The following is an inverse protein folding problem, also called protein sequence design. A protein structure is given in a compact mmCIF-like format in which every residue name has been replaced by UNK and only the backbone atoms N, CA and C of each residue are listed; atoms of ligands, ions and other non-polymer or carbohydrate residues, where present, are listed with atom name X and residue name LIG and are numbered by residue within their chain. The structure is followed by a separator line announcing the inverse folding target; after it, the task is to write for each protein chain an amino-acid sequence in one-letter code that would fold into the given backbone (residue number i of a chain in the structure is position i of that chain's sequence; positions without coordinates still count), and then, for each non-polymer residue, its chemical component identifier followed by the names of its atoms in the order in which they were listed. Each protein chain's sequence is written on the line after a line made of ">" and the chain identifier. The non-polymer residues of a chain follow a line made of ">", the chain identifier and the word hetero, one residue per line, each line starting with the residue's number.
data_IF_711783821905
#
_entry.id   IF_711783821905
#
_cell.length_a   1.000
_cell.length_b   1.000
_cell.length_c   1.000
_cell.angle_alpha   90.00
_cell.angle_beta   90.00
_cell.angle_gamma   90.00
#
_symmetry.space_group_name_H-M   'P 1'
#
loop_
_entity.id
_entity.type
_entity.pdbx_description
1 polymer ?
#
# COMPACT_ATOMS: atom_id res chain seq x y z
N UNK A 1 -17.07 7.35 -17.96
CA UNK A 1 -16.45 8.66 -17.22
C UNK A 1 -14.96 8.81 -17.69
N UNK A 2 -14.15 8.51 -17.45
CA UNK A 2 -13.07 8.87 -17.94
C UNK A 2 -12.69 9.39 -19.31
N UNK A 3 -13.58 8.14 -20.01
CA UNK A 3 -13.34 8.42 -21.66
C UNK A 3 -14.60 9.76 -22.26
N UNK A 4 -15.68 9.77 -21.26
CA UNK A 4 -16.53 10.88 -21.34
C UNK A 4 -15.91 12.63 -21.37
N UNK A 5 -15.23 11.89 -20.44
CA UNK A 5 -14.06 13.50 -19.54
C UNK A 5 -12.85 13.74 -20.24
N UNK A 6 -12.53 12.98 -20.96
CA UNK A 6 -10.87 13.02 -21.20
C UNK A 6 -11.14 14.15 -22.10
N UNK A 7 -10.03 14.58 -22.34
CA UNK A 7 -10.00 16.41 -23.08
C UNK A 7 -8.24 16.32 -23.58
N UNK A 8 -8.00 16.23 -24.86
CA UNK A 8 -6.52 16.39 -25.40
C UNK A 8 -5.93 18.01 -24.80
N UNK A 9 -6.83 18.97 -24.43
CA UNK A 9 -5.74 20.64 -24.37
C UNK A 9 -6.55 20.55 -22.44
N UNK A 10 -5.70 20.07 -21.57
CA UNK A 10 -6.00 19.77 -19.90
C UNK A 10 -5.67 21.68 -20.01
N UNK A 11 -4.95 22.21 -20.07
CA UNK A 11 -4.47 23.64 -19.91
C UNK A 11 -5.24 24.32 -20.11
N UNK A 12 -6.50 24.20 -21.30
CA UNK A 12 -7.08 25.18 -21.78
C UNK A 12 -8.26 25.15 -21.10
N UNK A 13 -8.79 23.90 -20.33
CA UNK A 13 -10.04 23.22 -19.80
C UNK A 13 -9.45 23.81 -18.04
N UNK A 14 -8.73 23.86 -18.46
CA UNK A 14 -8.62 23.83 -16.56
C UNK A 14 -8.76 25.69 -16.45
N UNK A 15 -8.11 26.50 -16.95
CA UNK A 15 -7.94 28.06 -17.20
C UNK A 15 -9.62 28.31 -18.14
N UNK A 16 -10.24 28.21 -18.65
CA UNK A 16 -11.51 28.53 -19.06
C UNK A 16 -12.58 28.19 -18.09
N UNK A 17 -12.55 26.76 -17.17
CA UNK A 17 -13.31 26.10 -16.12
C UNK A 17 -13.38 27.23 -14.77
N UNK A 18 -12.14 27.57 -14.64
CA UNK A 18 -11.78 28.90 -13.64
C UNK A 18 -12.74 29.71 -13.39
N UNK A 19 -13.45 30.42 -14.19
CA UNK A 19 -14.64 31.41 -14.40
C UNK A 19 -16.25 30.90 -13.50
N UNK A 20 -16.98 31.89 -13.10
CA UNK A 20 -18.36 31.44 -12.34
C UNK A 20 -19.00 30.81 -13.53
N UNK A 21 -19.81 29.65 -12.28
CA UNK A 21 -20.58 28.37 -13.37
C UNK A 21 -21.77 29.09 -13.68
N UNK A 22 -22.19 28.80 -15.04
CA UNK A 22 -23.33 29.37 -15.61
C UNK A 22 -23.59 28.35 -16.16
N UNK A 23 -24.48 27.14 -16.10
CA UNK A 23 -25.36 26.27 -16.61
C UNK A 23 -24.62 25.59 -17.71
N UNK A 24 -24.49 24.02 -16.98
CA UNK A 24 -24.77 23.24 -18.02
C UNK A 24 -24.97 22.00 -17.44
N UNK A 25 -25.88 21.00 -17.28
CA UNK A 25 -26.13 19.76 -16.19
C UNK A 25 -25.29 18.79 -16.63
N UNK A 26 -24.07 18.58 -17.32
CA UNK A 26 -22.76 17.69 -17.47
C UNK A 26 -21.65 17.92 -17.82
N UNK A 27 -21.71 18.67 -16.41
CA UNK A 27 -19.61 19.04 -16.04
C UNK A 27 -18.81 18.24 -15.59
N UNK A 28 -18.18 17.60 -16.33
CA UNK A 28 -17.08 16.42 -16.20
C UNK A 28 -16.49 17.13 -15.01
N UNK A 29 -16.43 16.84 -13.79
CA UNK A 29 -15.13 17.27 -12.46
C UNK A 29 -14.26 16.00 -12.13
N UNK A 30 -13.13 16.72 -12.04
CA UNK A 30 -11.34 15.82 -11.91
C UNK A 30 -11.14 16.20 -10.41
N UNK A 31 -10.21 14.61 -10.31
CA UNK A 31 -9.12 14.83 -9.60
C UNK A 31 -7.80 14.57 -9.59
N UNK A 32 -7.01 15.63 -8.98
CA UNK A 32 -5.83 15.74 -9.71
C UNK A 32 -4.61 15.18 -8.46
N UNK A 33 -4.46 13.83 -8.31
CA UNK A 33 -2.95 13.35 -7.63
C UNK A 33 -1.94 14.47 -8.03
N UNK A 34 -1.40 15.01 -6.88
CA UNK A 34 -0.58 15.58 -7.08
C UNK A 34 0.38 14.84 -5.97
N UNK A 35 1.34 14.13 -6.87
CA UNK A 35 2.62 13.50 -6.35
C UNK A 35 3.92 13.97 -5.41
N UNK A 36 3.73 14.20 -4.23
CA UNK A 36 4.98 14.36 -3.13
C UNK A 36 6.18 13.68 -3.41
N UNK A 37 7.07 14.05 -1.93
CA UNK A 37 8.05 13.52 -2.15
C UNK A 37 8.14 12.16 -1.13
N UNK A 38 7.16 11.27 -0.95
CA UNK A 38 7.04 10.08 0.35
C UNK A 38 7.81 9.02 -0.31
N UNK A 39 7.82 8.20 0.04
CA UNK A 39 8.23 6.88 -0.25
C UNK A 39 7.17 6.04 -1.33
N UNK A 40 7.58 5.30 -2.29
CA UNK A 40 7.00 4.76 -3.18
C UNK A 40 5.44 3.81 -2.51
N UNK A 41 5.67 3.10 -1.74
CA UNK A 41 4.36 2.24 -1.01
C UNK A 41 3.44 3.72 -0.64
N UNK A 42 3.91 4.71 -0.04
CA UNK A 42 2.79 5.80 0.47
C UNK A 42 2.09 6.27 -0.53
N UNK A 43 3.14 6.57 -1.91
CA UNK A 43 2.17 7.26 -2.61
C UNK A 43 1.03 6.55 -3.48
N UNK A 44 1.36 5.03 -3.60
CA UNK A 44 0.55 3.91 -4.20
C UNK A 44 -0.17 3.80 -2.88
N UNK A 45 -0.54 4.03 -1.76
CA UNK A 45 -1.52 3.71 -0.94
C UNK A 45 -2.17 5.30 -1.21
N UNK A 46 -1.51 6.44 -1.64
CA UNK A 46 -2.05 7.53 -1.08
C UNK A 46 -3.24 7.08 -2.74
N UNK A 47 -2.86 6.76 -3.93
CA UNK A 47 -3.11 7.10 -5.25
C UNK A 47 -4.47 6.11 -4.98
N UNK A 48 -4.31 4.68 -4.42
CA UNK A 48 -5.46 4.15 -4.51
C UNK A 48 -6.84 4.83 -3.36
N UNK A 49 -6.07 5.73 -2.60
CA UNK A 49 -7.10 6.50 -1.52
C UNK A 49 -7.69 7.14 -2.81
N UNK A 50 -6.94 8.17 -3.42
CA UNK A 50 -7.21 9.35 -4.60
C UNK A 50 -8.82 8.77 -5.42
N UNK A 51 -8.46 7.27 -5.98
CA UNK A 51 -9.15 6.44 -6.43
C UNK A 51 -10.21 5.97 -6.36
N UNK A 52 -10.10 5.62 -4.92
CA UNK A 52 -11.51 5.14 -4.10
C UNK A 52 -12.36 6.63 -3.97
N UNK A 53 -11.81 7.89 -3.81
CA UNK A 53 -12.55 8.96 -3.54
C UNK A 53 -13.17 9.56 -4.73
N UNK A 54 -12.28 9.38 -6.11
CA UNK A 54 -13.03 9.50 -7.33
C UNK A 54 -14.13 8.84 -7.72
N UNK A 55 -14.52 7.67 -7.55
CA UNK A 55 -15.00 7.07 -7.88
C UNK A 55 -16.40 7.11 -6.70
N UNK A 56 -16.42 7.26 -5.61
CA UNK A 56 -17.02 8.14 -4.74
C UNK A 56 -17.63 9.15 -5.22
N UNK A 57 -17.12 9.56 -5.71
CA UNK A 57 -17.47 11.54 -5.87
C UNK A 57 -18.01 11.63 -7.25
N UNK A 58 -17.84 10.72 -7.94
CA UNK A 58 -17.87 11.06 -9.71
C UNK A 58 -16.83 11.65 -10.19
N UNK A 59 -15.30 11.83 -10.28
CA UNK A 59 -14.74 12.53 -10.55
C UNK A 59 -13.89 11.11 -11.80
N UNK A 60 -13.42 12.16 -12.76
CA UNK A 60 -12.25 11.48 -13.65
C UNK A 60 -10.68 11.91 -12.81
N UNK A 61 -9.99 10.65 -12.27
CA UNK A 61 -9.03 10.73 -11.70
C UNK A 61 -7.80 11.04 -12.57
N UNK A 62 -7.13 12.10 -12.49
CA UNK A 62 -5.94 12.63 -13.30
C UNK A 62 -4.67 12.48 -12.36
N UNK A 63 -3.67 12.27 -12.71
CA UNK A 63 -2.46 12.13 -11.97
C UNK A 63 -0.84 12.72 -12.89
N UNK A 64 0.20 13.44 -11.74
CA UNK A 64 1.05 14.42 -11.81
C UNK A 64 1.86 13.63 -12.99
N UNK A 65 2.64 14.05 -13.63
CA UNK A 65 3.57 13.65 -15.24
C UNK A 65 4.75 13.94 -14.32
N UNK A 66 5.26 14.80 -13.84
CA UNK A 66 6.60 15.30 -13.10
C UNK A 66 7.11 14.05 -11.76
N UNK A 67 6.15 13.01 -11.53
CA UNK A 67 6.71 12.35 -9.92
C UNK A 67 7.00 11.13 -11.03
N UNK A 68 7.48 10.15 -10.54
CA UNK A 68 7.34 8.67 -10.58
C UNK A 68 6.08 7.53 -10.83
N UNK A 69 5.24 7.93 -10.33
CA UNK A 69 4.64 7.46 -10.13
C UNK A 69 3.58 6.83 -11.61
N UNK A 70 3.35 8.15 -12.61
CA UNK A 70 3.17 7.72 -13.74
C UNK A 70 4.22 7.32 -14.62
N UNK A 71 5.49 6.83 -14.57
CA UNK A 71 6.09 6.48 -15.25
C UNK A 71 6.10 5.21 -14.63
N UNK A 72 5.92 4.70 -13.82
CA UNK A 72 5.65 2.77 -13.28
C UNK A 72 4.45 2.41 -14.11
N UNK A 73 3.22 3.15 -13.82
CA UNK A 73 2.01 2.35 -13.87
C UNK A 73 1.69 2.34 -15.45
N UNK A 74 0.83 1.04 -15.86
CA UNK A 74 0.33 1.48 -17.23
C UNK A 74 -1.11 2.50 -17.57
N UNK A 75 -0.96 2.51 -18.61
CA UNK A 75 -2.74 3.52 -18.35
C UNK A 75 -3.78 2.35 -18.09
N UNK A 76 -5.08 2.50 -16.77
CA UNK A 76 -5.72 1.83 -16.31
C UNK A 76 -7.16 1.85 -17.21
N UNK A 77 -7.28 2.50 -18.21
CA UNK A 77 -8.43 3.13 -18.55
C UNK A 77 -8.67 3.28 -20.46
N UNK A 78 -9.17 2.29 -21.05
CA UNK A 78 -9.14 2.03 -22.30
C UNK A 78 -9.76 3.11 -22.93
N UNK A 79 -8.56 3.45 -24.06
CA UNK A 79 -8.60 4.48 -25.12
C UNK A 79 -8.39 6.30 -24.90
N UNK A 80 -8.19 6.16 -23.52
CA UNK A 80 -7.71 7.52 -22.24
C UNK A 80 -6.35 7.18 -22.08
N UNK A 81 -5.95 8.86 -21.44
CA UNK A 81 -4.92 8.71 -20.57
C UNK A 81 -4.94 9.09 -19.22
N UNK A 82 -4.78 8.91 -18.35
CA UNK A 82 -4.98 9.97 -16.92
C UNK A 82 -3.90 10.27 -16.82
N UNK A 83 -2.61 10.21 -17.40
CA UNK A 83 -1.67 11.32 -17.15
C UNK A 83 -1.52 12.72 -17.54
N UNK A 84 -1.30 13.67 -16.78
CA UNK A 84 -1.50 14.82 -17.04
C UNK A 84 -0.26 15.50 -17.84
N UNK A 85 0.05 16.17 -19.00
CA UNK A 85 0.60 16.65 -19.87
C UNK A 85 1.63 17.56 -18.72
N UNK A 86 2.81 17.49 -19.15
CA UNK A 86 3.92 18.33 -18.48
C UNK A 86 3.82 19.99 -18.35
N UNK A 87 3.16 20.57 -19.19
CA UNK A 87 2.76 22.01 -19.41
C UNK A 87 1.29 22.25 -18.93
N UNK A 88 0.40 21.06 -17.96
CA UNK A 88 -0.53 21.48 -17.17
C UNK A 88 -0.36 22.61 -16.28
N UNK A 89 -1.03 23.39 -15.64
CA UNK A 89 -0.48 24.80 -15.19
C UNK A 89 -0.51 24.11 -13.45
N UNK A 90 0.69 23.49 -13.02
CA UNK A 90 0.51 22.25 -11.48
C UNK A 90 0.60 23.83 -10.45
N UNK A 91 0.86 24.72 -10.61
CA UNK A 91 1.19 25.60 -9.85
C UNK A 91 0.28 26.05 -9.38
N UNK A 92 -1.05 26.39 -10.55
CA UNK A 92 -2.43 27.23 -10.49
C UNK A 92 -3.16 26.20 -9.66
N UNK A 93 -3.08 24.81 -9.67
CA UNK A 93 -4.06 24.10 -8.95
C UNK A 93 -3.73 23.62 -7.79
N UNK A 94 -2.29 23.32 -7.38
CA UNK A 94 -1.47 23.79 -6.00
C UNK A 94 -2.13 25.00 -5.22
N UNK A 95 -2.25 25.82 -5.87
CA UNK A 95 -2.18 27.21 -5.31
C UNK A 95 -3.74 27.62 -4.90
N UNK A 96 -4.61 26.61 -5.44
CA UNK A 96 -5.92 26.65 -5.29
C UNK A 96 -6.52 26.67 -3.72
N UNK A 97 -7.91 27.33 -3.33
CA UNK A 97 -7.94 27.44 -2.09
C UNK A 97 -7.71 26.00 -1.23
N UNK A 98 -7.52 26.28 0.23
CA UNK A 98 -7.36 24.76 0.76
C UNK A 98 -9.30 25.07 1.41
N UNK A 99 -9.37 23.74 1.97
CA UNK A 99 -10.64 23.63 2.46
C UNK A 99 -11.23 24.59 3.04
N UNK A 100 -10.10 24.74 4.13
CA UNK A 100 -11.29 25.73 5.04
C UNK A 100 -11.30 27.20 4.46
N UNK A 101 -10.28 27.59 3.73
CA UNK A 101 -10.55 28.88 3.00
C UNK A 101 -11.35 28.73 2.37
N UNK A 102 -11.65 28.10 1.01
CA UNK A 102 -12.78 27.27 0.56
C UNK A 102 -14.41 27.70 1.40
N UNK A 103 -14.39 26.93 2.17
CA UNK A 103 -15.89 27.09 2.90
C UNK A 103 -16.00 28.43 3.61
N UNK A 104 -14.78 29.19 4.41
CA UNK A 104 -15.25 30.33 4.85
C UNK A 104 -15.15 31.64 4.27
N UNK A 105 -14.34 31.56 2.86
CA UNK A 105 -13.78 32.61 2.38
C UNK A 105 -14.00 33.04 0.91
N UNK A 106 -14.60 31.55 0.33
CA UNK A 106 -14.76 31.89 -1.42
C UNK A 106 -15.81 30.61 -1.78
N UNK A 107 -17.10 31.61 -1.65
CA UNK A 107 -18.34 31.40 -2.22
C UNK A 107 -18.66 30.39 -3.68
N UNK A 108 -17.45 30.62 -4.32
CA UNK A 108 -18.01 30.02 -5.62
C UNK A 108 -16.42 29.50 -6.19
N UNK A 109 -15.72 28.67 -5.44
CA UNK A 109 -14.36 28.42 -6.06
C UNK A 109 -14.25 27.57 -7.39
N UNK A 110 -14.11 27.04 -8.16
CA UNK A 110 -14.02 26.22 -9.15
C UNK A 110 -13.10 24.89 -9.06
N UNK A 111 -12.27 25.21 -7.78
CA UNK A 111 -10.79 24.77 -7.40
C UNK A 111 -10.69 24.05 -6.17
N UNK A 112 -10.30 23.44 -5.85
CA UNK A 112 -9.91 23.71 -4.30
C UNK A 112 -8.22 22.77 -4.29
N UNK A 113 -7.45 23.03 -3.28
CA UNK A 113 -6.21 22.01 -2.77
C UNK A 113 -6.31 21.43 -1.43
N UNK A 114 -6.87 20.15 -1.97
CA UNK A 114 -6.81 19.38 -0.51
C UNK A 114 -4.91 18.57 -0.36
N UNK A 115 -4.48 19.19 1.04
CA UNK A 115 -4.06 18.47 1.71
C UNK A 115 -3.91 17.71 2.71
N UNK A 116 -3.92 16.36 2.55
CA UNK A 116 -3.91 14.98 3.51
C UNK A 116 -2.76 14.47 3.52
N UNK A 117 -2.07 14.99 4.36
CA UNK A 117 -0.83 14.78 4.96
C UNK A 117 -0.65 14.40 6.16
N UNK A 118 -0.08 13.35 6.70
CA UNK A 118 0.01 12.88 8.05
C UNK A 118 -0.03 13.64 9.30
N UNK A 119 0.74 14.66 8.82
CA UNK A 119 0.89 15.93 9.89
C UNK A 119 -0.51 16.91 9.50
N UNK A 120 -1.69 16.82 8.93
CA UNK A 120 -2.79 17.16 8.89
C UNK A 120 -2.73 17.90 9.81
N UNK A 121 -3.14 19.79 10.11
CA UNK A 121 -3.59 20.59 10.71
C UNK A 121 -5.26 20.38 10.93
N UNK A 122 -5.70 20.60 12.13
CA UNK A 122 -7.19 20.73 12.24
C UNK A 122 -8.30 21.40 11.16
N UNK A 123 -8.09 22.25 10.43
CA UNK A 123 -8.86 23.21 9.94
C UNK A 123 -8.96 22.36 8.78
N UNK A 124 -8.17 21.19 8.13
CA UNK A 124 -8.10 20.07 7.04
C UNK A 124 -8.30 18.83 7.03
N UNK A 125 -8.34 18.67 8.62
CA UNK A 125 -9.16 17.23 9.05
C UNK A 125 -10.68 16.96 9.10
N UNK A 126 -11.17 18.33 8.93
CA UNK A 126 -12.63 18.38 8.39
C UNK A 126 -13.07 17.71 7.62
N UNK A 127 -12.22 18.03 6.52
CA UNK A 127 -12.34 17.11 5.61
C UNK A 127 -13.32 15.77 5.22
N UNK A 128 -13.01 14.70 6.47
CA UNK A 128 -13.60 13.87 6.90
C UNK A 128 -15.44 13.96 6.85
N UNK A 129 -15.74 14.91 7.38
CA UNK A 129 -17.22 15.81 7.95
C UNK A 129 -18.33 15.76 6.48
N UNK A 130 -19.62 15.01 6.82
CA UNK A 130 -20.60 15.21 6.08
C UNK A 130 -20.63 16.49 5.25
N UNK A 131 -20.92 17.51 5.70
CA UNK A 131 -20.80 18.80 5.28
C UNK A 131 -19.68 19.22 4.28
N UNK A 132 -18.30 18.94 4.87
CA UNK A 132 -17.50 19.18 3.62
C UNK A 132 -17.43 18.48 2.67
N UNK A 133 -17.37 17.07 2.94
CA UNK A 133 -17.38 16.43 1.97
C UNK A 133 -18.93 16.88 0.72
N UNK A 134 -19.41 17.43 1.55
CA UNK A 134 -21.13 17.64 0.24
C UNK A 134 -20.49 18.94 -0.18
N UNK A 135 -19.76 19.87 0.35
CA UNK A 135 -19.33 21.07 -0.03
C UNK A 135 -18.43 20.79 -1.68
N UNK A 136 -17.73 19.85 -1.60
CA UNK A 136 -16.76 19.50 -3.10
C UNK A 136 -17.77 18.88 -3.70
N UNK A 137 -19.11 18.57 -3.29
CA UNK A 137 -19.49 17.86 -4.92
C UNK A 137 -20.04 19.27 -6.15
N UNK A 138 -20.09 20.48 -6.03
CA UNK A 138 -19.66 21.51 -6.81
C UNK A 138 -18.56 21.78 -7.48
N UNK A 139 -17.58 21.22 -6.53
CA UNK A 139 -16.18 21.79 -6.98
C UNK A 139 -15.32 20.81 -8.48
N UNK A 140 -15.00 21.96 -9.45
CA UNK A 140 -15.00 21.23 -10.94
C UNK A 140 -13.52 20.62 -10.98
N UNK A 141 -12.53 21.04 -9.90
CA UNK A 141 -10.85 20.38 -9.60
C UNK A 141 -10.97 20.63 -8.45
N UNK A 142 -10.14 19.26 -7.93
CA UNK A 142 -10.32 18.78 -6.65
C UNK A 142 -8.15 18.39 -6.85
N UNK A 143 -7.17 19.52 -6.50
CA UNK A 143 -6.21 18.64 -5.90
C UNK A 143 -6.04 18.42 -4.93
N UNK A 144 -5.10 17.32 -5.21
CA UNK A 144 -4.92 15.86 -3.61
C UNK A 144 -3.90 15.28 -3.81
N UNK A 145 -3.00 15.86 -2.48
CA UNK A 145 -2.08 15.75 -1.99
C UNK A 145 -1.98 14.84 -0.59
N UNK A 146 -1.40 13.61 -0.46
CA UNK A 146 -1.51 13.04 0.45
C UNK A 146 -0.59 11.73 0.53
N UNK A 147 -0.11 11.70 1.53
CA UNK A 147 0.53 10.10 2.40
C UNK A 147 0.29 8.60 2.62
N UNK A 148 -0.88 9.14 3.08
CA UNK A 148 -1.74 8.24 3.95
C UNK A 148 -2.59 6.90 2.93
N UNK A 149 -2.88 5.85 3.56
CA UNK A 149 -4.16 5.02 3.35
C UNK A 149 -5.38 5.46 3.63
N UNK A 150 -6.29 6.56 3.58
CA UNK A 150 -7.31 6.96 4.18
C UNK A 150 -8.49 6.20 3.94
N UNK A 151 -8.37 5.01 2.94
CA UNK A 151 -9.98 4.48 2.95
C UNK A 151 -10.73 4.41 4.22
N UNK A 152 -10.23 3.81 5.45
CA UNK A 152 -11.20 4.22 6.83
C UNK A 152 -11.43 4.91 6.86
N UNK A 153 -10.52 5.88 7.05
CA UNK A 153 -11.23 7.76 7.00
C UNK A 153 -12.27 8.20 6.20
N UNK A 154 -12.37 8.15 4.95
CA UNK A 154 -13.34 8.00 3.85
C UNK A 154 -14.91 7.47 4.52
N UNK A 155 -14.19 6.08 5.32
CA UNK A 155 -15.49 4.52 5.32
C UNK A 155 -16.42 5.65 6.86
N UNK A 156 -15.77 6.98 7.35
CA UNK A 156 -16.57 7.48 8.35
C UNK A 156 -17.34 8.25 7.48
N UNK A 157 -17.62 8.66 6.56
CA UNK A 157 -18.35 10.00 6.00
C UNK A 157 -19.36 9.13 5.56
N UNK A 158 -20.64 9.43 6.20
CA UNK A 158 -21.98 8.95 6.40
C UNK A 158 -22.55 8.66 4.31
N UNK A 159 -22.20 9.34 3.56
CA UNK A 159 -22.64 9.31 2.09
C UNK A 159 -21.91 8.70 1.22
N UNK A 160 -20.46 8.64 2.17
CA UNK A 160 -19.30 8.12 1.34
C UNK A 160 -19.94 6.63 1.81
N UNK A 161 -19.77 6.45 2.79
CA UNK A 161 -20.22 4.76 3.44
C UNK A 161 -21.80 4.50 2.76
N UNK A 162 -22.19 4.84 2.79
CA UNK A 162 -23.31 4.47 1.71
C UNK A 162 -23.48 3.78 0.23
N UNK A 163 -22.60 4.73 -0.47
CA UNK A 163 -22.39 4.39 -1.84
C UNK A 163 -21.20 3.18 -1.52
N UNK A 164 -20.07 3.17 -1.24
CA UNK A 164 -19.15 2.55 -0.94
C UNK A 164 -18.89 1.17 -0.33
N UNK A 165 -19.68 1.10 0.86
CA UNK A 165 -19.45 -0.09 1.80
C UNK A 165 -19.54 -1.15 0.88
N UNK A 166 -20.72 -1.58 0.15
CA UNK A 166 -21.04 -3.05 -0.69
C UNK A 166 -19.99 -3.39 -0.97
N UNK A 167 -18.86 -2.89 -1.32
CA UNK A 167 -17.63 -3.12 -2.24
C UNK A 167 -16.59 -3.55 -1.14
N UNK A 168 -16.94 -3.29 0.07
CA UNK A 168 -15.80 -3.48 1.20
C UNK A 168 -16.34 -4.18 2.10
N UNK A 169 -17.26 -5.28 1.92
CA UNK A 169 -17.73 -5.89 2.69
C UNK A 169 -17.11 -7.31 3.22
N UNK A 170 -15.71 -8.17 2.09
CA UNK A 170 -15.45 -8.61 1.84
C UNK A 170 -14.02 -8.57 2.89
N UNK A 171 -13.74 -7.69 2.95
CA UNK A 171 -12.69 -7.36 3.84
C UNK A 171 -11.30 -7.21 2.53
N UNK A 172 -11.07 -6.68 1.45
CA UNK A 172 -10.48 -7.43 0.36
C UNK A 172 -10.58 -6.12 -0.65
N UNK A 173 -10.61 -4.99 -0.26
CA UNK A 173 -10.84 -3.51 -1.18
C UNK A 173 -9.66 -3.46 -1.97
N UNK A 174 -8.70 -2.92 -1.29
CA UNK A 174 -7.49 -2.62 -1.19
C UNK A 174 -7.22 -3.50 -2.75
N UNK A 175 -6.95 -5.03 -2.42
CA UNK A 175 -6.88 -5.84 -3.48
C UNK A 175 -7.71 -5.57 -4.70
N UNK A 176 -8.81 -5.65 -4.82
CA UNK A 176 -9.35 -4.98 -5.88
C UNK A 176 -9.60 -4.05 -6.68
N UNK A 177 -9.14 -2.88 -5.87
CA UNK A 177 -8.63 -1.75 -6.64
C UNK A 177 -7.34 -1.65 -7.00
N UNK A 178 -6.05 -2.11 -6.49
CA UNK A 178 -5.24 -2.31 -6.60
C UNK A 178 -4.59 -3.25 -7.46
N UNK A 179 -5.32 -4.23 -7.96
CA UNK A 179 -5.54 -5.19 -9.45
C UNK A 179 -5.47 -4.52 -10.62
N UNK A 180 -6.85 -3.46 -10.33
CA UNK A 180 -6.92 -2.27 -11.59
C UNK A 180 -5.93 -1.64 -11.57
N UNK A 181 -5.51 -0.88 -10.94
CA UNK A 181 -5.03 0.74 -10.54
C UNK A 181 -3.15 0.32 -10.72
N UNK A 182 -2.57 -0.62 -10.40
CA UNK A 182 -1.57 -0.80 -9.79
C UNK A 182 -0.97 -1.56 -10.47
N UNK A 183 -1.04 -1.71 -11.87
CA UNK A 183 -0.63 -2.30 -13.19
C UNK A 183 0.51 -1.80 -13.78
N UNK A 184 2.04 -2.44 -13.50
CA UNK A 184 3.26 -1.99 -14.21
C UNK A 184 3.39 -2.18 -15.51
N UNK A 185 3.93 -0.67 -15.85
CA UNK A 185 4.54 -0.50 -17.05
C UNK A 185 5.11 -1.35 -17.83
N UNK A 186 5.22 -1.77 -19.06
CA UNK A 186 5.99 -2.46 -20.08
C UNK A 186 7.49 -3.01 -19.05
N UNK A 187 8.49 -2.29 -19.18
CA UNK A 187 9.43 -2.28 -19.15
C UNK A 187 10.05 -2.75 -17.62
N UNK A 188 8.96 -1.97 -16.53
CA UNK A 188 8.95 -2.40 -15.26
C UNK A 188 8.01 -4.48 -15.49
N UNK A 189 7.23 -4.48 -15.87
CA UNK A 189 7.39 -5.32 -15.91
C UNK A 189 7.67 -6.91 -16.20
N UNK A 190 8.69 -6.88 -17.52
CA UNK A 190 9.79 -6.88 -18.08
C UNK A 190 11.04 -7.42 -17.19
N UNK A 191 10.59 -6.31 -16.28
CA UNK A 191 11.91 -7.17 -15.19
C UNK A 191 11.15 -7.87 -13.82
N UNK A 192 10.31 -7.47 -13.64
CA UNK A 192 9.17 -8.39 -13.14
C UNK A 192 9.40 -9.77 -13.13
N UNK A 193 9.02 -9.97 -14.74
CA UNK A 193 8.74 -11.57 -15.52
C UNK A 193 9.90 -11.95 -15.66
N UNK A 194 11.45 -11.79 -15.64
CA UNK A 194 12.95 -11.64 -15.95
C UNK A 194 13.32 -12.47 -14.34
N UNK A 195 13.10 -11.37 -13.42
CA UNK A 195 13.10 -12.17 -11.96
C UNK A 195 12.39 -13.15 -11.65
N UNK A 196 11.14 -13.38 -11.89
CA UNK A 196 10.05 -14.36 -11.19
C UNK A 196 10.64 -15.90 -12.49
N UNK A 197 10.87 -15.86 -13.63
CA UNK A 197 11.34 -16.82 -14.35
C UNK A 197 12.75 -17.91 -14.03
N UNK A 198 13.54 -16.70 -13.75
CA UNK A 198 15.11 -16.56 -13.55
C UNK A 198 15.46 -17.47 -12.11
N UNK A 199 14.83 -16.76 -10.83
CA UNK A 199 15.31 -17.04 -9.95
C UNK A 199 14.07 -17.91 -9.14
N UNK A 200 12.69 -17.34 -9.16
CA UNK A 200 11.22 -17.84 -8.33
C UNK A 200 10.89 -18.87 -8.74
N UNK A 201 10.65 -19.58 -10.34
CA UNK A 201 9.97 -20.52 -10.83
C UNK A 201 10.37 -21.60 -10.45
N UNK A 202 11.91 -22.24 -10.13
CA UNK A 202 12.40 -23.02 -9.93
C UNK A 202 11.92 -23.55 -8.41
N UNK A 203 11.61 -23.02 -7.58
CA UNK A 203 10.86 -23.24 -6.13
C UNK A 203 9.39 -24.09 -5.71
N UNK A 204 9.34 -24.87 -5.11
CA UNK A 204 8.38 -25.25 -4.59
C UNK A 204 7.32 -24.12 -3.93
N UNK A 205 8.01 -23.79 -2.63
CA UNK A 205 7.31 -22.98 -1.91
C UNK A 205 8.48 -21.65 -1.93
N UNK A 206 7.70 -20.31 -2.07
CA UNK A 206 8.27 -19.24 -2.33
C UNK A 206 7.59 -18.44 -0.55
N UNK A 207 8.61 -18.14 0.43
CA UNK A 207 8.49 -17.08 1.23
C UNK A 207 9.14 -15.97 1.25
N UNK A 208 8.23 -15.28 1.01
CA UNK A 208 8.38 -13.48 0.69
C UNK A 208 9.04 -13.06 2.10
N UNK A 209 10.42 -12.13 1.94
CA UNK A 209 10.37 -11.61 3.42
C UNK A 209 10.67 -9.57 2.84
N UNK A 210 9.83 -8.99 3.63
CA UNK A 210 10.08 -7.87 3.75
C UNK A 210 10.90 -7.16 4.87
N UNK A 211 11.20 -6.68 4.78
CA UNK A 211 12.68 -5.66 5.74
C UNK A 211 12.87 -4.47 5.72
N UNK A 212 12.12 -3.80 6.98
CA UNK A 212 12.18 -2.29 7.09
C UNK A 212 12.39 -2.10 8.17
N UNK A 213 13.22 -1.05 8.91
CA UNK A 213 13.53 -0.83 10.20
C UNK A 213 12.61 0.46 10.24
N UNK A 214 12.44 0.67 11.01
CA UNK A 214 11.46 1.85 11.29
C UNK A 214 11.85 3.12 12.60
N UNK A 215 11.69 4.04 12.46
CA UNK A 215 11.99 4.67 13.76
C UNK A 215 13.68 4.77 14.52
N UNK A 216 14.49 4.71 13.06
CA UNK A 216 16.15 4.65 13.31
C UNK A 216 16.84 6.14 12.61
N UNK A 217 17.82 6.68 13.01
CA UNK A 217 18.66 7.82 12.25
C UNK A 217 19.38 7.15 11.48
N UNK A 218 20.09 5.99 10.99
CA UNK A 218 20.38 5.30 9.83
C UNK A 218 19.29 4.55 9.32
N UNK A 219 18.28 4.29 8.57
CA UNK A 219 17.76 3.23 7.70
C UNK A 219 18.19 2.37 6.79
N UNK A 220 19.49 2.07 6.87
CA UNK A 220 20.31 1.43 6.06
C UNK A 220 21.28 0.64 6.53
N UNK A 221 21.37 0.89 7.99
CA UNK A 221 22.55 -0.11 9.20
C UNK A 221 21.97 -0.95 9.43
N UNK A 222 22.64 -2.01 9.55
CA UNK A 222 22.42 -3.62 9.68
C UNK A 222 21.93 -3.47 10.99
N UNK A 223 20.69 -4.36 11.72
CA UNK A 223 20.81 -4.42 12.86
C UNK A 223 20.90 -5.97 13.32
N UNK A 224 22.21 -6.24 14.29
CA UNK A 224 22.05 -7.29 14.93
C UNK A 224 20.67 -8.22 15.62
N UNK A 225 20.17 -9.44 15.69
CA UNK A 225 19.73 -10.07 16.02
C UNK A 225 17.90 -9.60 15.32
N UNK A 226 18.15 -8.69 14.73
CA UNK A 226 16.49 -8.81 13.68
C UNK A 226 16.63 -10.20 12.78
N UNK A 227 17.86 -10.22 12.41
CA UNK A 227 18.46 -11.87 11.66
C UNK A 227 17.59 -12.92 12.15
N UNK A 228 17.87 -12.98 13.72
CA UNK A 228 17.18 -13.71 14.64
C UNK A 228 15.71 -13.89 14.51
N UNK A 229 15.41 -12.86 14.63
CA UNK A 229 13.53 -12.20 15.09
C UNK A 229 12.80 -13.07 13.70
N UNK A 230 13.69 -12.49 12.67
CA UNK A 230 13.11 -13.05 11.07
C UNK A 230 12.93 -15.00 11.04
N UNK A 231 13.94 -15.52 11.70
CA UNK A 231 14.44 -17.01 11.72
C UNK A 231 13.40 -17.56 12.46
N UNK A 232 12.96 -17.27 13.89
CA UNK A 232 11.90 -17.44 15.15
C UNK A 232 10.96 -17.47 14.08
N UNK A 233 10.55 -16.27 13.99
CA UNK A 233 9.35 -16.04 13.05
C UNK A 233 8.82 -16.91 12.37
N UNK A 234 9.90 -17.54 10.86
CA UNK A 234 9.60 -18.32 10.21
C UNK A 234 9.71 -19.73 10.45
N UNK A 235 10.59 -20.14 11.78
CA UNK A 235 10.17 -21.30 11.86
C UNK A 235 9.59 -21.92 13.30
N UNK A 236 8.78 -20.83 13.93
CA UNK A 236 7.45 -21.12 14.59
C UNK A 236 6.79 -20.99 13.68
N UNK A 237 5.99 -20.60 12.48
CA UNK A 237 4.69 -21.06 11.72
C UNK A 237 5.30 -21.88 10.85
N UNK A 238 6.00 -22.86 10.92
CA UNK A 238 6.79 -24.02 9.91
C UNK A 238 6.98 -23.51 8.13
N UNK A 239 7.29 -22.11 8.38
CA UNK A 239 7.78 -21.60 7.09
C UNK A 239 9.46 -22.01 6.46
N UNK A 240 10.16 -22.46 7.54
CA UNK A 240 11.65 -22.93 7.06
C UNK A 240 11.80 -24.20 7.87
N UNK A 241 12.46 -25.21 7.49
CA UNK A 241 12.99 -26.41 8.18
C UNK A 241 14.19 -25.88 9.38
N UNK A 242 14.16 -26.46 10.68
CA UNK A 242 15.01 -26.31 11.41
C UNK A 242 16.34 -26.82 10.82
N UNK A 243 17.42 -26.25 11.53
CA UNK A 243 18.89 -26.28 11.04
C UNK A 243 19.63 -27.63 11.76
N UNK A 244 20.56 -28.38 11.47
CA UNK A 244 20.68 -29.49 12.19
C UNK A 244 22.84 -29.33 12.31
N UNK A 245 23.08 -29.61 13.23
CA UNK A 245 25.16 -29.32 13.63
C UNK A 245 25.00 -31.20 13.22
N UNK A 246 24.51 -31.82 12.70
CA UNK A 246 25.15 -32.75 11.96
C UNK A 246 24.88 -33.11 10.67
N UNK A 247 26.16 -33.28 9.45
CA UNK A 247 26.08 -33.78 8.36
C UNK A 247 26.03 -34.60 8.31
N UNK A 248 25.04 -34.75 7.25
CA UNK A 248 24.72 -36.47 6.55
C UNK A 248 24.59 -36.06 4.80
N UNK A 249 25.72 -35.93 4.23
CA UNK A 249 25.68 -35.51 2.77
C UNK A 249 25.30 -36.92 2.09
N UNK A 250 25.51 -38.00 2.78
CA UNK A 250 24.85 -39.05 1.78
C UNK A 250 23.48 -39.27 1.80
N UNK A 251 22.87 -39.00 2.85
CA UNK A 251 21.02 -38.95 3.31
C UNK A 251 20.54 -38.04 2.28
N UNK A 252 21.44 -36.60 1.93
CA UNK A 252 20.81 -35.43 2.19
C UNK A 252 20.80 -35.63 0.19
N UNK A 253 22.22 -36.12 -0.45
CA UNK A 253 22.13 -36.76 -2.21
C UNK A 253 21.13 -37.92 -1.92
N UNK A 254 20.58 -38.96 -1.63
CA UNK A 254 19.54 -40.25 -1.41
C UNK A 254 18.34 -39.19 -1.69
N UNK A 255 18.17 -38.01 -0.73
CA UNK A 255 16.57 -37.50 -0.66
C UNK A 255 16.75 -36.66 -1.94
N UNK A 256 17.75 -36.06 -2.41
CA UNK A 256 17.53 -35.41 -3.33
C UNK A 256 18.17 -36.19 -4.89
N UNK A 257 18.50 -37.05 -5.42
CA UNK A 257 18.27 -37.67 -5.99
C UNK A 257 17.19 -38.73 -6.45
N UNK A 258 15.89 -38.71 -5.07
CA UNK A 258 15.42 -38.92 -5.51
C UNK A 258 14.07 -38.42 -6.15
N UNK A 259 14.12 -37.30 -5.06
CA UNK A 259 13.17 -35.95 -5.44
C UNK A 259 13.39 -35.38 -7.38
N UNK A 260 14.36 -35.67 -7.72
CA UNK A 260 14.98 -35.52 -9.21
C UNK A 260 14.38 -36.87 -9.90
N UNK A 261 14.06 -37.85 -9.78
CA UNK A 261 13.58 -39.10 -10.49
C UNK A 261 12.23 -38.98 -10.08
N UNK A 262 11.72 -38.51 -9.40
CA UNK A 262 10.02 -38.43 -8.75
C UNK A 262 10.02 -36.95 -9.61
N UNK A 263 10.51 -36.40 -10.37
CA UNK A 263 10.03 -35.01 -11.27
C UNK A 263 9.83 -33.79 -10.55
N UNK A 264 10.15 -33.65 -9.09
CA UNK A 264 9.60 -32.78 -8.47
C UNK A 264 10.84 -31.71 -8.68
N UNK A 265 10.76 -30.52 -8.23
CA UNK A 265 11.53 -29.22 -8.15
C UNK A 265 12.86 -29.18 -7.41
N UNK A 266 14.05 -28.63 -8.12
CA UNK A 266 14.81 -28.66 -7.24
C UNK A 266 15.46 -27.71 -5.97
N UNK A 267 14.39 -27.03 -5.80
CA UNK A 267 14.74 -25.99 -4.85
C UNK A 267 13.28 -26.56 -4.03
N UNK A 268 13.50 -26.30 -2.66
CA UNK A 268 12.08 -26.92 -1.86
C UNK A 268 11.94 -25.35 -1.17
N UNK A 269 12.63 -24.94 -1.05
CA UNK A 269 12.16 -23.14 -0.42
C UNK A 269 12.86 -22.45 -0.99
N UNK A 270 11.99 -21.25 -1.22
CA UNK A 270 13.07 -19.88 -2.03
C UNK A 270 12.55 -19.04 -0.66
N UNK A 271 13.38 -18.06 -0.22
CA UNK A 271 13.17 -16.91 0.62
C UNK A 271 13.75 -15.90 -0.20
N UNK A 272 12.54 -15.03 -0.86
CA UNK A 272 12.85 -13.70 -1.02
C UNK A 272 12.83 -12.56 -0.30
N UNK A 273 14.21 -12.21 0.03
CA UNK A 273 14.53 -11.04 0.72
C UNK A 273 14.52 -9.96 0.43
N UNK A 274 14.00 -8.98 0.60
CA UNK A 274 14.05 -7.34 0.14
C UNK A 274 14.34 -6.67 1.39
N UNK A 275 15.16 -5.91 1.28
CA UNK A 275 15.59 -4.91 2.20
C UNK A 275 16.53 -3.69 1.45
N UNK A 276 16.37 -2.32 2.36
CA UNK A 276 17.39 -2.13 1.91
C UNK A 276 19.12 -1.78 2.63
N UNK A 277 19.26 -2.91 3.29
CA UNK A 277 20.45 -3.38 4.00
C UNK A 277 20.66 -5.05 3.65
N UNK A 278 21.56 -5.18 2.11
CA UNK A 278 21.98 -6.27 1.45
C UNK A 278 22.23 -7.30 2.50
N UNK A 279 23.02 -6.86 3.96
CA UNK A 279 23.41 -8.00 4.62
C UNK A 279 22.59 -8.66 5.29
N UNK A 280 20.91 -8.61 5.18
CA UNK A 280 20.28 -9.30 5.77
C UNK A 280 20.15 -10.88 4.81
N UNK A 281 19.84 -10.62 3.53
CA UNK A 281 20.12 -11.61 2.82
C UNK A 281 21.42 -12.73 2.63
N UNK A 282 22.46 -11.74 3.55
CA UNK A 282 23.41 -12.29 3.22
C UNK A 282 23.78 -13.08 4.49
N UNK A 283 23.40 -12.69 5.43
CA UNK A 283 23.29 -13.55 7.21
C UNK A 283 22.70 -14.60 6.68
N UNK A 284 21.57 -14.44 5.85
CA UNK A 284 20.48 -15.77 5.73
C UNK A 284 21.00 -17.02 5.00
N UNK A 285 21.56 -16.72 4.00
CA UNK A 285 22.55 -16.93 2.81
C UNK A 285 23.33 -18.09 3.51
N UNK A 286 24.03 -17.52 4.22
CA UNK A 286 25.46 -18.06 4.95
C UNK A 286 24.79 -18.89 5.94
N UNK A 287 23.87 -18.45 6.74
CA UNK A 287 23.41 -19.72 7.53
C UNK A 287 22.73 -21.19 7.16
N UNK A 288 22.31 -21.25 6.01
CA UNK A 288 21.42 -22.03 4.79
C UNK A 288 22.93 -22.73 4.11
N UNK A 289 23.97 -22.05 3.87
CA UNK A 289 25.35 -22.38 3.45
C UNK A 289 26.28 -23.31 4.45
N UNK A 290 26.56 -23.11 5.48
CA UNK A 290 26.74 -23.02 6.40
C UNK A 290 26.16 -24.63 7.53
N UNK A 291 24.71 -24.64 7.61
CA UNK A 291 24.26 -25.43 8.31
C UNK A 291 23.06 -26.68 7.50
N UNK A 292 23.48 -27.78 7.32
CA UNK A 292 22.15 -28.80 6.63
C UNK A 292 20.87 -28.44 7.66
N UNK A 293 19.67 -28.66 6.60
CA UNK A 293 18.70 -28.75 7.25
C UNK A 293 18.43 -29.81 8.26
N UNK A 294 17.58 -30.10 8.59
CA UNK A 294 16.99 -31.49 9.41
C UNK A 294 15.93 -32.66 8.32
N UNK A 295 15.28 -31.80 8.06
CA UNK A 295 14.31 -32.05 6.86
C UNK A 295 15.16 -32.52 5.83
N UNK A 296 16.55 -32.37 5.27
CA UNK A 296 16.85 -32.28 3.76
C UNK A 296 16.45 -31.36 2.53
N UNK A 297 15.26 -30.72 3.33
CA UNK A 297 14.79 -29.86 2.39
C UNK A 297 16.22 -28.68 1.92
N UNK A 298 15.57 -28.51 0.56
CA UNK A 298 17.11 -27.01 0.17
C UNK A 298 16.30 -26.04 0.09
N UNK A 299 17.17 -25.34 0.96
CA UNK A 299 16.43 -23.44 0.86
C UNK A 299 17.43 -22.69 0.42
N UNK A 300 16.96 -21.92 -0.91
CA UNK A 300 17.51 -20.90 -1.55
C UNK A 300 17.04 -19.34 -1.13
N UNK A 301 18.53 -18.88 -0.99
CA UNK A 301 17.85 -17.11 -0.60
C UNK A 301 18.46 -16.18 -1.97
N UNK A 302 17.12 -15.52 -2.26
CA UNK A 302 17.63 -14.65 -3.35
C UNK A 302 16.83 -13.24 -2.70
N UNK A 303 17.75 -12.47 -3.52
CA UNK A 303 17.37 -10.75 -3.17
C UNK A 303 17.36 -10.09 -4.59
N UNK A 304 17.04 -9.39 -4.65
CA UNK A 304 16.95 -8.61 -6.22
C UNK A 304 17.83 -7.38 -6.23
N UNK A 305 17.93 -6.42 -5.22
CA UNK A 305 18.55 -5.73 -4.98
C UNK A 305 18.93 -5.23 -3.48
N UNK A 306 20.14 -4.13 -3.96
CA UNK A 306 21.25 -4.42 -2.21
C UNK A 306 21.54 -2.30 -2.72
N UNK A 307 20.79 -1.77 -2.48
CA UNK A 307 20.63 -0.05 -2.84
C UNK A 307 21.40 0.44 -1.57
N UNK A 308 21.41 -0.03 -0.63
CA UNK A 308 22.77 0.64 0.78
C UNK A 308 21.83 1.68 1.19
N UNK A 309 20.92 2.41 0.33
CA UNK A 309 20.21 3.86 0.54
C UNK A 309 18.98 4.08 0.44
N UNK A 310 18.05 4.70 0.15
CA UNK A 310 17.16 5.24 0.03
C UNK A 310 17.23 6.46 -0.61
N UNK A 311 17.46 6.64 -2.24
CA UNK A 311 16.89 7.97 -2.86
C UNK A 311 15.63 7.77 -3.28
N UNK A 312 15.19 9.12 -4.08
CA UNK A 312 13.64 9.23 -4.45
C UNK A 312 13.76 9.03 -5.72
N UNK A 313 14.83 8.88 -6.45
CA UNK A 313 15.27 8.08 -8.20
C UNK A 313 14.19 7.37 -8.74
N UNK A 314 13.91 7.75 -10.14
CA UNK A 314 13.10 7.04 -10.84
C UNK A 314 13.07 5.18 -10.73
N UNK A 315 14.84 4.73 -10.94
CA UNK A 315 15.09 3.71 -10.91
C UNK A 315 15.15 3.26 -9.58
N UNK A 316 15.21 3.79 -8.54
CA UNK A 316 15.16 3.17 -7.01
C UNK A 316 13.48 2.76 -7.23
N UNK A 317 12.70 3.54 -7.20
CA UNK A 317 10.97 3.41 -7.48
C UNK A 317 10.87 2.15 -8.25
N UNK A 318 11.41 2.32 -9.26
CA UNK A 318 11.30 1.00 -10.55
C UNK A 318 11.51 0.09 -9.44
N UNK A 319 12.60 -0.25 -8.71
CA UNK A 319 12.87 -1.13 -8.49
C UNK A 319 12.45 -2.06 -7.23
N UNK A 320 11.91 -1.02 -6.46
CA UNK A 320 11.52 -0.93 -4.94
C UNK A 320 9.56 -1.53 -5.84
N UNK A 321 9.61 -1.49 -6.71
CA UNK A 321 7.74 -1.56 -7.19
C UNK A 321 7.95 -2.79 -7.74
N UNK A 322 9.45 -3.81 -8.70
CA UNK A 322 9.33 -4.72 -9.18
C UNK A 322 9.43 -5.91 -8.03
N UNK A 323 10.15 -5.61 -6.49
CA UNK A 323 9.98 -6.30 -5.21
C UNK A 323 8.76 -6.45 -5.08
N UNK A 324 8.04 -5.64 -5.37
CA UNK A 324 6.25 -5.13 -4.61
C UNK A 324 5.90 -6.29 -5.26
N UNK A 325 6.16 -6.47 -6.31
CA UNK A 325 5.77 -7.42 -7.16
C UNK A 325 5.75 -8.80 -6.55
N UNK A 326 7.20 -9.03 -7.15
CA UNK A 326 7.39 -10.36 -6.81
C UNK A 326 7.57 -10.53 -5.35
N UNK A 327 7.31 -9.67 -4.18
CA UNK A 327 6.79 -10.66 -3.19
C UNK A 327 5.22 -10.93 -2.83
N UNK A 328 4.55 -9.69 -3.87
CA UNK A 328 3.23 -10.24 -4.33
C UNK A 328 2.85 -11.94 -4.96
N UNK A 329 3.87 -12.33 -5.19
CA UNK A 329 3.96 -13.91 -6.00
C UNK A 329 4.51 -15.01 -5.24
N UNK A 330 4.57 -14.68 -3.93
CA UNK A 330 4.71 -15.30 -2.68
C UNK A 330 4.10 -16.05 -2.41
N UNK A 331 4.16 -17.56 -1.63
CA UNK A 331 3.18 -18.28 -1.77
C UNK A 331 2.70 -18.02 0.04
N UNK A 332 4.07 -17.39 1.11
CA UNK A 332 3.93 -16.84 2.10
C UNK A 332 4.38 -15.22 2.15
N UNK A 333 4.05 -14.71 2.90
CA UNK A 333 4.33 -12.99 2.92
C UNK A 333 5.09 -12.86 4.59
N UNK A 334 6.40 -12.57 5.08
CA UNK A 334 6.58 -11.71 6.36
C UNK A 334 6.51 -10.41 5.78
N UNK A 335 6.16 -9.42 6.51
CA UNK A 335 6.32 -7.99 6.39
C UNK A 335 6.73 -7.66 7.73
N UNK A 336 7.28 -6.09 7.81
CA UNK A 336 7.61 -5.61 9.03
C UNK A 336 6.37 -4.85 9.20
N UNK A 337 6.37 -4.67 10.35
CA UNK A 337 5.72 -3.15 11.24
C UNK A 337 5.72 -2.16 10.76
N UNK A 338 4.91 -1.17 10.29
CA UNK A 338 4.68 0.16 9.94
C UNK A 338 5.03 0.37 8.32
N UNK A 339 5.51 -0.89 7.48
CA UNK A 339 5.74 -0.67 6.24
C UNK A 339 4.62 -1.06 5.15
N UNK A 340 4.59 0.53 5.05
CA UNK A 340 3.42 0.56 3.91
C UNK A 340 4.25 -0.32 2.24
N UNK A 341 5.23 -0.47 1.98
CA UNK A 341 6.13 -1.33 0.96
C UNK A 341 5.26 -2.95 1.47
N UNK A 342 5.33 -3.08 2.58
CA UNK A 342 4.84 -4.71 2.89
C UNK A 342 3.35 -4.88 2.68
N UNK A 343 2.41 -3.90 2.66
CA UNK A 343 0.66 -3.82 2.67
C UNK A 343 0.96 -3.40 1.44
N UNK A 344 1.86 -2.86 0.20
CA UNK A 344 1.05 -3.10 -1.31
C UNK A 344 1.40 -5.07 -1.45
N UNK A 345 2.66 -5.26 -1.43
CA UNK A 345 2.52 -7.03 -1.85
C UNK A 345 2.01 -7.49 -0.96
N UNK A 346 1.19 -7.64 0.31
CA UNK A 346 0.07 -8.51 0.74
C UNK A 346 -1.08 -8.43 0.58
N UNK A 347 -1.23 -6.69 0.57
CA UNK A 347 -2.86 -6.05 -0.67
C UNK A 347 -2.67 -6.74 -1.84
N UNK A 348 -1.42 -6.62 -2.63
CA UNK A 348 -1.55 -7.15 -4.36
C UNK A 348 -2.11 -8.52 -4.16
N UNK A 349 -1.62 -9.71 -3.00
CA UNK A 349 -1.75 -11.13 -3.00
C UNK A 349 -2.97 -11.40 -2.45
N UNK A 350 -3.69 -10.53 -1.55
CA UNK A 350 -4.57 -10.72 -0.78
C UNK A 350 -4.28 -11.84 0.29
N UNK A 351 -3.02 -11.41 0.76
CA UNK A 351 -2.25 -12.55 2.27
C UNK A 351 -2.53 -11.97 3.25
N UNK A 352 -2.33 -12.67 4.45
CA UNK A 352 -2.60 -12.24 5.58
C UNK A 352 -1.02 -12.68 5.80
N UNK A 353 -0.37 -11.17 6.39
CA UNK A 353 1.02 -11.42 6.67
C UNK A 353 1.47 -11.83 7.83
N UNK A 354 2.45 -12.71 7.93
CA UNK A 354 3.57 -12.87 9.33
C UNK A 354 4.11 -11.47 9.47
N UNK A 355 3.57 -10.64 10.26
CA UNK A 355 3.91 -9.22 10.59
C UNK A 355 5.14 -9.83 11.99
N UNK A 356 5.95 -9.12 11.68
CA UNK A 356 7.76 -8.88 11.75
C UNK A 356 7.62 -7.57 12.89
N UNK A 357 7.93 -7.85 14.41
CA UNK A 357 7.99 -6.86 15.44
C UNK A 357 9.53 -6.45 15.48
N UNK A 358 9.85 -5.65 14.52
CA UNK A 358 11.35 -5.19 14.29
C UNK A 358 11.89 -3.94 15.66
N UNK A 359 11.05 -3.12 16.04
CA UNK A 359 11.38 -2.34 16.65
C UNK A 359 12.34 -2.04 18.05
N UNK A 360 12.21 -3.17 18.53
CA UNK A 360 12.43 -3.27 19.94
C UNK A 360 13.39 -4.70 19.90
N UNK A 361 14.63 -4.89 20.31
CA UNK A 361 15.08 -5.98 20.38
C UNK A 361 14.97 -6.42 21.41
N UNK A 362 14.07 -6.21 22.85
CA UNK A 362 13.76 -6.50 23.78
C UNK A 362 12.31 -7.07 23.91
N UNK A 363 11.33 -7.24 22.77
CA UNK A 363 9.77 -7.48 22.47
C UNK A 363 10.10 -9.39 22.29
N UNK A 364 9.62 -10.10 22.98
CA UNK A 364 9.61 -11.00 22.95
C UNK A 364 8.97 -12.12 21.91
N UNK A 365 8.02 -11.31 21.17
CA UNK A 365 7.42 -12.20 20.14
C UNK A 365 8.46 -11.89 18.66
N UNK A 366 8.53 -12.90 18.10
CA UNK A 366 9.03 -12.29 16.80
C UNK A 366 8.26 -11.93 15.51
N UNK A 367 7.28 -12.68 15.39
CA UNK A 367 6.09 -11.92 14.62
C UNK A 367 4.73 -12.32 15.29
N UNK A 368 3.97 -12.00 14.13
CA UNK A 368 2.16 -12.14 14.34
C UNK A 368 1.57 -12.89 13.12
N UNK A 369 0.51 -13.48 13.00
CA UNK A 369 -0.75 -13.21 11.77
C UNK A 369 -1.46 -12.37 11.75
N UNK A 370 -1.08 -11.84 10.33
CA UNK A 370 -1.58 -10.32 10.30
C UNK A 370 -3.24 -10.52 10.25
N UNK A 371 -4.20 -9.68 10.86
CA UNK A 371 -5.44 -9.74 10.81
C UNK A 371 -6.67 -9.59 9.18
N UNK A 372 -6.05 -9.18 8.35
CA UNK A 372 -6.23 -8.90 7.17
C UNK A 372 -4.94 -8.18 6.16
N UNK A 373 -5.48 -8.88 4.98
CA UNK A 373 -4.90 -8.03 4.12
C UNK A 373 -4.62 -6.65 3.40
N UNK A 374 -5.66 -6.08 4.33
CA UNK A 374 -6.05 -4.68 3.84
C UNK A 374 -4.64 -3.69 3.97
N UNK A 375 -4.30 -3.17 3.83
CA UNK A 375 -3.27 -1.46 4.43
C UNK A 375 -4.00 -0.84 5.82
N UNK A 376 -2.91 -1.20 6.47
CA UNK A 376 -3.30 0.34 7.82
C UNK A 376 -3.22 1.58 7.40
N UNK A 377 -4.63 2.65 8.06
CA UNK A 377 -4.48 3.77 7.77
C UNK A 377 -3.71 4.35 9.50
N UNK A 378 -2.59 4.63 9.23
CA UNK A 378 -1.49 4.83 10.00
C UNK A 378 -1.68 6.12 11.14
N UNK A 379 -2.41 7.18 10.25
CA UNK A 379 -2.75 8.45 11.23
C UNK A 379 -4.25 8.76 11.09
N UNK A 380 -5.10 7.80 11.46
CA UNK A 380 -6.25 8.13 10.98
C UNK A 380 -7.03 9.39 11.80
N UNK A 381 -7.60 10.35 11.03
CA UNK A 381 -8.71 11.69 11.87
C UNK A 381 -9.80 11.63 12.17
N UNK A 382 -10.06 11.93 12.92
CA UNK A 382 -11.38 11.86 13.68
C UNK A 382 -11.67 13.17 13.61
N UNK A 383 -12.53 13.71 12.86
CA UNK A 383 -12.99 15.47 12.75
C UNK A 383 -14.41 15.25 13.83
N UNK A 384 -14.64 16.67 13.96
CA UNK A 384 -15.11 17.05 14.95
C UNK A 384 -16.65 16.72 15.01
N UNK A 385 -17.03 16.68 13.82
CA UNK A 385 -18.41 16.64 13.51
C UNK A 385 -18.79 15.06 13.98
N UNK A 386 -18.46 14.45 14.32
CA UNK A 386 -18.50 12.66 14.44
C UNK A 386 -18.49 12.50 15.71
N UNK A 387 -18.31 13.57 16.83
CA UNK A 387 -18.12 13.95 18.35
C UNK A 387 -19.66 13.99 18.42
N UNK A 388 -20.99 14.03 17.51
CA UNK A 388 -22.34 14.20 17.54
C UNK A 388 -23.04 12.93 17.64
N UNK A 389 -23.66 12.33 18.45
CA UNK A 389 -24.16 10.96 18.71
C UNK A 389 -24.92 10.36 17.87
N UNK A 390 -25.41 11.94 17.12
CA UNK A 390 -26.49 11.68 15.74
C UNK A 390 -25.71 12.00 14.74
N UNK A 391 -24.69 11.93 14.49
CA UNK A 391 -23.44 11.67 13.80
C UNK A 391 -23.85 10.73 12.76
N UNK A 392 -23.68 9.56 13.27
CA UNK A 392 -23.61 8.84 12.40
C UNK A 392 -24.89 7.47 12.64
N UNK A 393 -25.50 6.73 11.52
CA UNK A 393 -26.66 6.04 12.08
C UNK A 393 -26.58 4.76 12.73
N UNK A 394 -27.21 4.05 13.40
CA UNK A 394 -27.10 2.57 14.04
C UNK A 394 -26.30 2.08 13.21
N UNK A 395 -27.13 1.42 11.87
CA UNK A 395 -26.48 0.19 10.82
C UNK A 395 -24.95 0.84 10.81
N UNK A 396 -24.37 2.50 10.46
CA UNK A 396 -23.15 2.52 9.98
C UNK A 396 -22.25 2.76 11.54
N UNK A 397 -22.68 2.66 12.91
CA UNK A 397 -22.23 2.14 13.81
C UNK A 397 -21.59 0.43 14.05
N UNK A 398 -22.93 -0.09 13.61
CA UNK A 398 -22.54 -1.38 13.78
C UNK A 398 -21.73 -1.81 12.71
N UNK A 399 -21.60 -1.43 11.10
CA UNK A 399 -20.58 -1.41 10.35
C UNK A 399 -19.42 -1.60 10.86
N UNK A 400 -19.15 -0.37 11.78
CA UNK A 400 -17.97 0.14 12.11
C UNK A 400 -17.55 -0.65 12.77
N UNK A 401 -18.13 -1.06 14.16
CA UNK A 401 -17.60 -2.11 15.26
C UNK A 401 -17.38 -4.16 14.47
N UNK A 402 -18.01 -3.73 13.34
CA UNK A 402 -17.77 -5.36 12.67
C UNK A 402 -16.57 -5.40 11.83
N UNK A 403 -16.48 -3.97 10.93
CA UNK A 403 -15.27 -3.85 9.72
C UNK A 403 -14.12 -3.32 10.18
N UNK A 404 -14.13 -2.96 11.56
CA UNK A 404 -12.83 -1.74 11.26
C UNK A 404 -12.43 -2.29 12.93
N UNK A 405 -10.92 -2.20 12.66
CA UNK A 405 -10.42 -3.10 14.05
C UNK A 405 -8.63 -2.04 13.93
N UNK A 406 -8.31 -1.87 15.35
CA UNK A 406 -7.03 -1.25 15.46
C UNK A 406 -6.27 -2.02 14.25
N UNK A 407 -5.05 -1.44 13.93
CA UNK A 407 -3.80 -2.05 13.41
C UNK A 407 -2.96 -2.81 14.71
N UNK A 408 -2.52 -4.46 13.80
CA UNK A 408 -1.36 -5.00 14.87
C UNK A 408 -0.23 -4.40 14.79
N UNK A 409 -0.11 -3.41 13.65
CA UNK A 409 1.04 -3.36 13.36
C UNK A 409 1.70 -1.65 13.37
N UNK A 410 0.53 -0.81 13.69
CA UNK A 410 0.52 0.31 13.88
C UNK A 410 -0.76 1.01 15.44
N UNK A 411 -0.05 1.13 16.26
CA UNK A 411 -1.19 0.82 17.79
C UNK A 411 -2.38 2.00 17.71
N UNK A 412 -1.87 3.09 17.01
CA UNK A 412 -3.07 4.29 16.49
C UNK A 412 -3.45 3.93 15.28
N UNK A 413 -3.50 3.01 14.02
CA UNK A 413 -4.34 3.19 13.27
C UNK A 413 -5.18 2.00 13.12
N UNK A 414 -5.79 2.09 11.95
CA UNK A 414 -7.15 1.30 11.79
C UNK A 414 -7.27 1.15 10.31
N UNK A 415 -7.44 -0.70 10.18
CA UNK A 415 -7.60 -1.54 9.40
C UNK A 415 -8.89 -1.73 8.94
N UNK A 416 -9.24 -2.05 7.69
CA UNK A 416 -10.61 -3.25 7.24
C UNK A 416 -10.60 -4.47 7.29
N UNK A 417 -10.81 -4.82 8.19
CA UNK A 417 -10.89 -6.52 8.19
C UNK A 417 -12.41 -7.30 7.80
N UNK A 418 -12.38 -8.59 7.90
CA UNK A 418 -13.49 -9.08 7.63
C UNK A 418 -14.43 -9.60 9.05
N UNK A 419 -15.64 -9.77 8.89
CA UNK A 419 -16.41 -10.01 9.95
C UNK A 419 -15.96 -10.78 11.09
N UNK A 420 -15.28 -11.81 11.02
CA UNK A 420 -14.66 -13.02 12.10
C UNK A 420 -13.42 -12.56 12.28
N UNK A 421 -12.87 -11.85 11.94
CA UNK A 421 -11.14 -11.13 12.15
C UNK A 421 -11.17 -11.20 13.55
N UNK A 422 -10.21 -11.86 14.55
CA UNK A 422 -9.64 -11.29 15.77
C UNK A 422 -8.76 -9.87 15.37
N UNK A 423 -9.27 -9.44 16.92
CA UNK A 423 -8.25 -8.08 16.97
C UNK A 423 -9.11 -7.12 17.66
N UNK A 424 -8.40 -5.94 18.17
CA UNK A 424 -9.61 -5.00 18.72
C UNK A 424 -10.15 -4.52 18.33
N UNK A 425 -11.36 -4.46 18.60
CA UNK A 425 -12.63 -3.11 17.63
C UNK A 425 -12.09 -1.74 18.07
N UNK A 426 -11.81 -1.14 16.73
CA UNK A 426 -11.79 0.56 17.14
C UNK A 426 -12.65 0.95 18.36
N UNK A 427 -12.66 1.16 19.27
CA UNK A 427 -13.37 2.45 20.37
C UNK A 427 -14.15 3.05 19.70
N UNK A 428 -15.53 3.32 19.97
CA UNK A 428 -16.63 4.05 19.78
C UNK A 428 -16.41 4.98 20.33
N UNK A 429 -15.57 5.11 21.51
CA UNK A 429 -15.17 6.52 22.11
C UNK A 429 -14.55 7.31 21.80
N UNK A 430 -13.78 6.86 20.75
CA UNK A 430 -12.46 7.47 19.78
C UNK A 430 -13.36 8.15 18.79
N UNK A 431 -14.37 7.84 18.36
CA UNK A 431 -15.50 8.25 17.40
C UNK A 431 -16.45 9.31 17.90
#
# INVERSE_FOLDING_TARGET
>A
MQKSCFHGNWTELFLNKHGPASSRPDSCRYLVFIEGREGLGNLLLSLTTAFTFAMATNRTLLIDSRGNVAKLLCEPFPETSWVLPTEFPYNLITDCPRLFSFQHNTTNASCVSLNLQHNITSPDKEFFCEDSFADLKHVTWVAWTSNQYFVTNLLLIPSFWQRMHPMMVEGRFFTYVSSLLLLPENKTWSLIVRQLWSYLSAAELRVGIQVRLHGRKDLAQFEPGVDTKIMDCLLRYGLLPSLSEYENSTEMHRVQSRKMSDGKKPVDILLLLTSLQGKYSQVMRDRFMEMPTESFQTVQVHSVSQLGRQDKGFQQAQLAFVEMWLLSFCDFLATSEYSTFGYIAQGLADLHPYILTLKSSHNPSSCMVGQSSEPCTHYPKVPTCLRKDSALSPAHKDWIRVYLRMCQDQPSGWQLVQPDAGGDAVPMEFL
#
